data_IF_647418967970
#
_entry.id   IF_647418967970
#
_cell.length_a   1.000
_cell.length_b   1.000
_cell.length_c   1.000
_cell.angle_alpha   90.00
_cell.angle_beta   90.00
_cell.angle_gamma   90.00
#
_symmetry.space_group_name_H-M   'P 1'
#
loop_
_entity.id
_entity.type
_entity.pdbx_description
1 polymer ?
#
# COMPACT_ATOMS: atom_id res chain seq x y z
N UNK A 1 -11.14 2.15 23.08
CA UNK A 1 -10.55 0.64 22.18
C UNK A 1 -9.39 0.55 22.31
N UNK A 2 -8.83 -0.34 22.46
CA UNK A 2 -7.34 -0.84 22.48
C UNK A 2 -6.58 0.03 21.42
N UNK A 3 -5.63 0.62 21.13
CA UNK A 3 -4.79 1.29 20.49
C UNK A 3 -4.28 0.62 19.02
N UNK A 4 -4.21 -1.14 19.60
CA UNK A 4 -3.96 -2.00 18.37
C UNK A 4 -5.05 -2.66 17.47
N UNK A 5 -5.78 -2.12 17.73
CA UNK A 5 -7.98 -2.34 16.98
C UNK A 5 -7.70 -1.87 15.63
N UNK A 6 -7.12 -0.12 16.14
CA UNK A 6 -7.24 0.73 15.14
C UNK A 6 -6.18 0.63 13.88
N UNK A 7 -4.91 -0.41 14.31
CA UNK A 7 -3.88 -0.22 13.14
C UNK A 7 -4.04 -1.27 12.49
N UNK A 8 -4.95 -2.47 12.53
CA UNK A 8 -5.13 -3.33 11.68
C UNK A 8 -6.14 -2.89 10.59
N UNK A 9 -7.40 -2.63 11.28
CA UNK A 9 -8.24 -1.68 10.86
C UNK A 9 -7.92 -1.16 10.07
N UNK A 10 -7.19 -0.18 9.92
CA UNK A 10 -6.48 1.34 8.74
C UNK A 10 -5.98 -0.05 7.62
N UNK A 11 -4.73 -0.69 7.94
CA UNK A 11 -3.98 -1.48 7.05
C UNK A 11 -4.77 -2.22 6.48
N UNK A 12 -5.71 -3.35 6.79
CA UNK A 12 -6.57 -3.90 5.85
C UNK A 12 -7.79 -2.72 5.12
N UNK A 13 -8.38 -1.21 5.39
CA UNK A 13 -8.93 -0.58 5.03
C UNK A 13 -7.70 -0.16 3.67
N UNK A 14 -6.92 0.49 3.84
CA UNK A 14 -5.45 0.61 3.04
C UNK A 14 -5.13 -0.36 1.94
N UNK A 15 -5.03 -1.33 2.31
CA UNK A 15 -4.64 -2.59 1.03
C UNK A 15 -6.00 -3.44 0.19
N UNK A 16 -7.06 -2.80 0.99
CA UNK A 16 -8.61 -3.36 0.07
C UNK A 16 -8.55 -1.83 -1.28
N UNK A 17 -8.59 -1.02 -0.23
CA UNK A 17 -8.59 0.36 -1.41
C UNK A 17 -7.28 0.19 -2.44
N UNK A 18 -6.07 -0.09 -2.10
CA UNK A 18 -5.15 -0.39 -3.21
C UNK A 18 -5.61 -1.23 -4.41
N UNK A 19 -6.12 -2.55 -3.68
CA UNK A 19 -6.29 -4.16 -4.35
C UNK A 19 -7.76 -3.77 -5.28
N UNK A 20 -8.58 -2.89 -5.12
CA UNK A 20 -9.97 -2.64 -5.53
C UNK A 20 -10.09 -2.66 -6.85
N UNK A 21 -8.92 -1.82 -7.68
CA UNK A 21 -8.76 -1.72 -8.84
C UNK A 21 -8.07 -2.83 -9.69
N UNK A 22 -7.96 -3.95 -8.64
CA UNK A 22 -6.68 -5.12 -9.79
C UNK A 22 -7.58 -5.89 -9.98
N UNK A 23 -7.87 -7.09 -11.25
CA UNK A 23 -8.07 -7.87 -11.99
C UNK A 23 -7.54 -9.01 -11.02
N UNK A 24 -8.17 -9.91 -10.27
CA UNK A 24 -7.61 -11.49 -9.50
C UNK A 24 -6.59 -10.54 -8.62
N UNK A 25 -6.99 -10.32 -7.48
CA UNK A 25 -6.04 -10.09 -6.49
C UNK A 25 -5.68 -11.10 -5.93
N UNK A 26 -4.97 -12.16 -6.25
CA UNK A 26 -4.29 -13.06 -5.39
C UNK A 26 -3.05 -13.33 -5.30
N UNK A 27 -2.38 -13.51 -4.22
CA UNK A 27 -0.59 -13.56 -4.29
C UNK A 27 -0.47 -11.73 -3.89
N UNK A 28 -0.92 -11.09 -3.51
CA UNK A 28 -0.59 -9.76 -3.69
C UNK A 28 0.56 -9.84 -3.03
N UNK A 29 1.29 -10.51 -2.09
CA UNK A 29 2.90 -10.60 -1.43
C UNK A 29 3.91 -10.58 -2.32
N UNK A 30 3.33 -11.90 -3.04
CA UNK A 30 4.51 -11.98 -4.55
C UNK A 30 4.62 -11.28 -5.45
N UNK A 31 3.76 -10.19 -5.50
CA UNK A 31 4.03 -9.43 -6.97
C UNK A 31 3.82 -8.06 -6.12
N UNK A 32 4.28 -7.55 -4.71
CA UNK A 32 4.99 -6.48 -4.08
C UNK A 32 6.34 -6.33 -3.99
N UNK A 33 6.31 -5.01 -4.59
CA UNK A 33 7.62 -4.26 -4.67
C UNK A 33 7.78 -3.09 -3.56
N UNK A 34 8.78 -3.01 -3.19
CA UNK A 34 9.24 -1.56 -2.28
C UNK A 34 10.18 -0.98 -3.53
N UNK A 35 9.85 0.28 -3.64
CA UNK A 35 10.44 1.55 -4.08
C UNK A 35 10.76 2.76 -3.06
N UNK A 36 12.17 2.95 -3.12
CA UNK A 36 12.52 3.73 -2.39
C UNK A 36 13.22 4.52 -3.54
N UNK A 37 12.66 6.45 -3.10
CA UNK A 37 13.08 7.22 -4.13
C UNK A 37 13.81 8.34 -3.48
N UNK A 38 15.38 8.36 -3.53
CA UNK A 38 16.12 10.04 -3.06
C UNK A 38 15.21 10.98 -3.79
N UNK A 39 14.61 12.16 -3.21
CA UNK A 39 14.84 13.14 -4.00
C UNK A 39 16.24 14.05 -3.81
N UNK A 40 16.29 14.67 -4.12
CA UNK A 40 17.67 16.07 -4.04
C UNK A 40 17.58 16.76 -3.65
N UNK A 41 18.98 17.27 -2.70
CA UNK A 41 18.80 17.64 -1.59
C UNK A 41 18.27 19.18 -1.72
N UNK A 42 17.44 19.48 -0.62
CA UNK A 42 16.84 20.82 -0.68
C UNK A 42 15.31 20.62 -1.06
N UNK A 43 14.89 19.49 -2.02
CA UNK A 43 13.41 19.98 -1.87
C UNK A 43 13.08 18.53 -0.62
N UNK A 44 12.48 19.97 -0.24
CA UNK A 44 11.63 20.19 1.10
C UNK A 44 10.23 19.64 0.90
N UNK A 45 9.35 20.05 -0.31
CA UNK A 45 7.88 19.68 -0.22
C UNK A 45 7.19 18.80 -1.33
N UNK A 46 7.04 17.58 -1.09
CA UNK A 46 6.49 16.77 -1.49
C UNK A 46 5.04 16.83 -1.75
N UNK A 47 4.62 16.97 -3.18
CA UNK A 47 3.45 17.97 -3.61
C UNK A 47 2.68 16.45 -4.15
N UNK A 48 1.32 16.93 -3.80
CA UNK A 48 0.13 15.67 -4.60
C UNK A 48 0.77 15.46 -5.68
N UNK A 49 1.01 16.32 -6.64
CA UNK A 49 1.79 16.29 -7.81
C UNK A 49 2.83 15.32 -8.17
N UNK A 50 4.01 15.68 -7.34
CA UNK A 50 5.17 14.42 -7.36
C UNK A 50 4.57 13.27 -7.09
N UNK A 51 3.88 12.87 -6.41
CA UNK A 51 3.14 10.66 -6.04
C UNK A 51 2.29 10.78 -6.69
N UNK A 52 1.13 11.66 -7.91
CA UNK A 52 0.77 11.72 -8.47
C UNK A 52 1.40 10.86 -10.06
N UNK A 53 2.69 12.01 -9.95
CA UNK A 53 3.18 11.75 -11.93
C UNK A 53 4.07 10.69 -10.97
N UNK A 54 4.73 9.89 -10.04
CA UNK A 54 5.57 8.80 -9.95
C UNK A 54 4.49 7.89 -10.14
N UNK A 55 3.09 7.48 -9.46
CA UNK A 55 2.26 6.71 -10.04
C UNK A 55 1.93 6.61 -11.15
N UNK A 56 1.61 7.60 -11.90
CA UNK A 56 1.24 7.38 -12.89
C UNK A 56 2.76 6.89 -13.76
N UNK A 57 3.95 7.51 -13.55
CA UNK A 57 4.74 6.77 -14.37
C UNK A 57 4.50 5.29 -14.31
N UNK A 58 4.59 4.89 -13.00
CA UNK A 58 4.72 3.35 -13.05
C UNK A 58 3.35 2.19 -13.50
N UNK A 59 2.07 3.28 -13.48
CA UNK A 59 1.11 2.96 -14.29
C UNK A 59 1.27 2.37 -15.86
N UNK A 60 2.15 3.34 -16.40
CA UNK A 60 2.06 3.76 -17.72
C UNK A 60 3.67 3.06 -18.12
N UNK A 61 4.61 2.51 -17.18
CA UNK A 61 5.66 1.64 -17.23
C UNK A 61 5.11 0.62 -18.71
N UNK A 62 4.07 -0.13 -18.63
CA UNK A 62 3.71 -1.64 -19.38
C UNK A 62 3.25 -1.38 -20.00
N UNK A 63 2.74 -0.17 -20.33
CA UNK A 63 1.63 -0.03 -21.40
C UNK A 63 1.95 -0.26 -22.92
N UNK A 64 3.37 -0.08 -23.37
CA UNK A 64 3.84 -0.20 -24.37
C UNK A 64 4.44 -1.83 -24.76
N UNK A 65 4.24 -2.42 -23.34
CA UNK A 65 4.73 -3.99 -23.96
C UNK A 65 3.49 -4.56 -23.41
N UNK A 66 2.66 -4.43 -23.28
CA UNK A 66 1.02 -5.47 -22.87
C UNK A 66 0.31 -5.00 -24.37
N UNK A 67 0.33 -5.55 -25.48
CA UNK A 67 -0.75 -5.28 -26.70
C UNK A 67 -2.34 -5.12 -26.11
N UNK A 68 -2.69 -4.60 -25.48
CA UNK A 68 -3.96 -4.26 -24.60
C UNK A 68 -3.99 -3.34 -23.83
N UNK A 69 -5.15 -2.88 -23.78
CA UNK A 69 -5.49 -1.72 -22.65
C UNK A 69 -5.46 -2.81 -21.18
N UNK A 70 -4.03 -2.48 -20.67
CA UNK A 70 -4.13 -2.38 -18.97
C UNK A 70 -4.73 -1.35 -18.26
N UNK A 71 -6.27 -1.89 -18.84
CA UNK A 71 -7.41 -0.98 -17.84
C UNK A 71 -7.17 -1.28 -16.00
N UNK A 72 -6.17 -2.16 -15.85
CA UNK A 72 -6.22 -2.26 -14.66
C UNK A 72 -4.70 -2.05 -14.07
N UNK A 73 -4.80 -0.71 -12.86
CA UNK A 73 -3.62 -0.45 -12.51
C UNK A 73 -3.20 -1.00 -11.40
N UNK A 74 -1.25 -1.28 -11.30
CA UNK A 74 -0.91 -1.49 -10.18
C UNK A 74 -0.89 -0.30 -8.80
N UNK A 75 -1.05 -1.35 -7.75
CA UNK A 75 -1.76 -0.69 -6.66
C UNK A 75 -0.44 0.13 -5.89
N UNK A 76 -0.58 1.19 -5.84
CA UNK A 76 0.25 2.24 -5.22
C UNK A 76 -0.05 3.07 -3.56
N UNK A 77 1.19 2.11 -2.90
CA UNK A 77 1.13 2.98 -1.57
C UNK A 77 2.46 3.96 -1.15
N UNK A 78 2.45 5.18 -0.99
CA UNK A 78 3.90 6.07 -0.74
C UNK A 78 3.45 6.37 0.27
N UNK A 79 4.57 6.48 1.46
CA UNK A 79 4.82 7.39 2.52
C UNK A 79 6.34 7.67 2.19
N UNK A 80 6.46 9.56 3.19
CA UNK A 80 7.39 10.07 2.60
C UNK A 80 7.95 10.07 4.21
N UNK A 81 9.58 10.49 4.50
CA UNK A 81 10.36 10.57 5.19
C UNK A 81 11.34 11.68 4.78
N UNK A 82 10.62 12.73 5.46
CA UNK A 82 11.98 14.39 5.16
C UNK A 82 13.48 14.02 6.02
N UNK A 83 13.01 13.66 6.76
CA UNK A 83 13.74 13.83 8.15
C UNK A 83 15.01 12.47 7.84
N UNK A 84 15.22 11.66 6.83
CA UNK A 84 16.03 10.96 6.45
C UNK A 84 16.15 9.58 8.16
N UNK A 85 15.09 9.28 8.47
CA UNK A 85 15.37 8.44 9.15
C UNK A 85 15.10 7.19 9.40
N UNK A 86 14.52 6.73 7.92
CA UNK A 86 13.78 5.34 7.67
C UNK A 86 14.95 4.54 6.83
N UNK A 87 15.98 5.08 6.10
CA UNK A 87 16.66 4.60 5.20
C UNK A 87 17.13 3.10 5.95
N UNK A 88 16.82 2.40 5.22
CA UNK A 88 17.18 1.38 5.83
C UNK A 88 18.65 0.48 5.46
N UNK A 89 19.50 1.90 4.98
CA UNK A 89 20.90 0.78 3.98
C UNK A 89 22.00 1.56 4.28
N UNK A 90 21.75 2.97 5.26
CA UNK A 90 22.83 3.69 5.96
C UNK A 90 22.95 3.26 7.43
N UNK A 91 24.22 2.67 7.71
CA UNK A 91 25.19 2.56 8.54
C UNK A 91 25.86 4.12 9.24
N UNK A 92 25.97 4.66 8.44
CA UNK A 92 26.28 5.90 8.67
C UNK A 92 25.34 7.65 8.77
N UNK A 93 25.16 7.99 9.86
CA UNK A 93 24.77 9.37 10.27
C UNK A 93 25.31 10.87 9.13
N UNK A 94 25.64 10.38 7.76
CA UNK A 94 25.52 11.78 6.89
C UNK A 94 24.40 11.70 5.89
N UNK A 95 24.15 12.70 6.12
CA UNK A 95 22.87 13.49 5.47
C UNK A 95 21.40 12.63 5.29
N UNK A 96 20.78 13.43 5.59
CA UNK A 96 19.37 13.05 5.99
C UNK A 96 18.54 13.48 4.77
N UNK A 97 18.49 12.56 3.26
CA UNK A 97 18.23 12.89 2.51
C UNK A 97 17.27 12.35 2.26
N UNK A 98 16.12 13.54 2.04
CA UNK A 98 14.52 12.98 1.70
C UNK A 98 13.94 12.09 0.56
N UNK A 99 13.13 11.40 1.34
CA UNK A 99 12.79 9.86 0.69
C UNK A 99 11.15 9.83 0.77
N UNK A 100 10.62 9.10 -0.66
CA UNK A 100 9.74 8.20 -0.62
C UNK A 100 9.94 6.64 -0.85
N UNK A 101 9.53 6.37 0.35
CA UNK A 101 9.06 4.63 0.76
C UNK A 101 7.44 4.55 0.15
N UNK A 102 7.73 3.41 -0.34
CA UNK A 102 6.66 2.79 -1.62
C UNK A 102 6.32 1.71 -1.41
N UNK A 103 5.20 0.76 -1.57
CA UNK A 103 5.00 -0.17 -1.57
C UNK A 103 4.01 0.00 -3.27
N UNK A 104 4.49 -1.05 -3.74
CA UNK A 104 4.22 -1.37 -4.97
C UNK A 104 3.41 -2.63 -5.58
N UNK A 105 2.28 -3.18 -5.42
CA UNK A 105 1.60 -4.09 -6.41
C UNK A 105 1.46 -4.08 -7.83
N UNK A 106 2.24 -4.82 -8.30
CA UNK A 106 1.94 -5.27 -9.70
C UNK A 106 0.74 -6.13 -10.00
N UNK A 107 0.37 -5.51 -11.07
CA UNK A 107 -0.86 -6.48 -11.74
C UNK A 107 -0.25 -7.83 -12.21
N UNK A 108 -1.09 -8.75 -11.79
CA UNK A 108 -0.90 -10.55 -11.84
C UNK A 108 -0.35 -10.69 -13.60
N UNK A 109 -0.40 -10.02 -14.99
CA UNK A 109 0.08 -9.89 -15.88
C UNK A 109 1.34 -9.30 -16.37
N UNK A 110 1.59 -8.30 -15.59
CA UNK A 110 2.72 -7.67 -15.48
C UNK A 110 3.94 -8.96 -14.77
N UNK A 111 3.85 -9.78 -14.01
CA UNK A 111 4.13 -10.40 -12.82
C UNK A 111 4.35 -12.02 -14.07
N UNK A 112 3.36 -12.31 -15.09
CA UNK A 112 3.84 -13.23 -15.49
C UNK A 112 4.71 -13.25 -16.91
N UNK A 113 4.86 -11.81 -17.58
CA UNK A 113 5.08 -11.43 -18.67
C UNK A 113 6.35 -11.05 -18.59
N UNK A 114 7.02 -10.80 -17.35
CA UNK A 114 8.44 -10.31 -17.29
C UNK A 114 8.85 -10.61 -16.12
N UNK A 115 10.41 -10.48 -16.23
CA UNK A 115 11.23 -11.12 -15.48
C UNK A 115 11.20 -10.06 -13.95
N UNK A 116 11.55 -10.22 -12.81
CA UNK A 116 11.58 -8.90 -12.12
C UNK A 116 12.62 -7.70 -12.15
N UNK A 117 13.94 -8.07 -12.50
CA UNK A 117 15.09 -7.47 -13.29
C UNK A 117 14.38 -6.21 -14.42
N UNK A 118 14.14 -6.84 -15.38
CA UNK A 118 12.74 -6.07 -16.21
C UNK A 118 11.98 -5.49 -15.33
N UNK A 119 10.88 -5.88 -14.51
CA UNK A 119 10.16 -4.99 -14.23
C UNK A 119 11.19 -4.07 -13.46
N UNK A 120 11.79 -3.84 -12.81
CA UNK A 120 12.61 -3.08 -12.08
C UNK A 120 12.86 -2.13 -13.14
N UNK A 121 13.93 -2.29 -14.11
CA UNK A 121 14.63 -1.76 -14.99
C UNK A 121 13.31 -0.49 -15.82
N UNK A 122 12.09 -0.91 -16.11
CA UNK A 122 11.09 -0.64 -16.77
C UNK A 122 10.98 0.49 -15.83
N UNK A 123 10.59 -0.01 -14.40
CA UNK A 123 9.49 1.14 -13.70
C UNK A 123 10.78 2.42 -13.01
N UNK A 124 11.77 1.96 -13.39
CA UNK A 124 13.07 2.80 -12.57
C UNK A 124 13.22 4.32 -13.80
N UNK A 125 13.27 3.24 -15.68
CA UNK A 125 13.54 4.09 -16.35
C UNK A 125 11.99 5.16 -16.78
N UNK A 126 10.42 4.30 -16.41
CA UNK A 126 9.25 5.12 -16.37
C UNK A 126 9.53 6.28 -15.91
N UNK A 127 9.83 6.29 -14.69
CA UNK A 127 10.07 7.76 -13.50
C UNK A 127 11.04 8.31 -14.07
N UNK A 128 12.18 7.51 -14.37
CA UNK A 128 13.20 8.99 -14.94
C UNK A 128 13.50 9.92 -15.79
N UNK A 129 12.31 9.13 -16.73
CA UNK A 129 12.04 9.92 -18.11
C UNK A 129 11.09 10.57 -17.83
N UNK A 130 10.06 10.88 -16.87
CA UNK A 130 9.32 12.08 -16.68
C UNK A 130 9.56 13.10 -16.33
N UNK A 131 9.62 13.87 -17.11
CA UNK A 131 10.29 15.47 -17.47
C UNK A 131 9.41 16.94 -16.20
N UNK A 132 8.23 16.09 -15.74
CA UNK A 132 6.75 16.82 -14.61
C UNK A 132 8.84 16.85 -13.44
N UNK A 133 8.83 15.50 -13.17
CA UNK A 133 9.23 15.10 -11.72
C UNK A 133 10.89 14.57 -11.99
N UNK A 134 11.44 14.08 -12.97
CA UNK A 134 13.27 13.75 -13.07
C UNK A 134 13.77 14.57 -12.24
N UNK A 135 14.20 15.91 -12.53
CA UNK A 135 14.66 16.82 -11.48
C UNK A 135 14.81 16.88 -9.93
N UNK A 136 13.87 16.27 -10.37
CA UNK A 136 13.17 16.22 -7.75
C UNK A 136 14.18 14.77 -7.74
N UNK A 137 14.92 13.65 -8.24
CA UNK A 137 14.96 12.57 -7.99
C UNK A 137 16.49 12.64 -8.41
N UNK A 138 17.34 11.82 -7.04
CA UNK A 138 18.46 11.44 -7.21
C UNK A 138 18.67 10.23 -7.76
N UNK A 139 18.10 9.08 -6.74
CA UNK A 139 18.09 7.71 -7.09
C UNK A 139 16.84 6.89 -7.10
N UNK A 140 16.64 5.63 -7.50
CA UNK A 140 15.80 4.84 -7.08
C UNK A 140 16.29 3.16 -6.59
N UNK A 141 15.86 3.10 -5.29
CA UNK A 141 16.14 1.68 -5.40
C UNK A 141 14.68 1.32 -5.17
N UNK A 142 14.96 -0.12 -5.51
CA UNK A 142 13.45 -1.34 -6.21
C UNK A 142 14.10 -2.30 -5.67
N UNK A 143 13.49 -2.59 -4.75
CA UNK A 143 14.03 -4.39 -4.23
C UNK A 143 12.01 -4.94 -3.99
N UNK A 144 12.61 -6.61 -3.80
CA UNK A 144 11.09 -7.27 -3.81
C UNK A 144 10.80 -6.96 -2.22
N UNK A 145 9.28 -7.40 -2.27
CA UNK A 145 8.92 -7.85 -0.58
C UNK A 145 9.01 -9.59 -0.59
N UNK A 146 10.10 -9.54 -0.14
CA UNK A 146 10.87 -11.24 0.30
C UNK A 146 10.84 -11.51 1.38
N UNK A 147 10.14 -10.57 2.31
CA UNK A 147 10.41 -10.97 4.03
C UNK A 147 9.21 -12.13 4.59
N UNK A 148 9.47 -13.25 4.94
CA UNK A 148 8.70 -14.37 5.41
C UNK A 148 8.13 -14.06 6.38
N UNK A 149 8.38 -13.07 7.25
CA UNK A 149 8.22 -12.56 8.94
C UNK A 149 7.32 -11.42 9.19
N UNK A 150 7.28 -10.96 8.21
CA UNK A 150 6.48 -9.71 7.74
C UNK A 150 5.13 -9.42 7.36
N UNK A 151 4.21 -8.86 7.45
CA UNK A 151 2.83 -8.86 6.21
C UNK A 151 2.88 -7.46 5.59
N UNK A 152 1.98 -7.29 4.57
CA UNK A 152 1.92 -6.09 4.38
C UNK A 152 1.15 -5.32 5.04
N UNK A 153 0.59 -5.90 5.76
CA UNK A 153 -0.64 -5.02 6.78
C UNK A 153 0.29 -4.26 7.89
N UNK A 154 1.29 -5.28 8.11
CA UNK A 154 2.38 -4.58 9.14
C UNK A 154 3.30 -3.30 8.56
N UNK A 155 3.74 -3.41 6.88
CA UNK A 155 4.26 -2.43 6.54
C UNK A 155 3.56 -0.96 6.74
N UNK A 156 1.98 -1.41 5.96
CA UNK A 156 1.33 -0.43 6.15
C UNK A 156 1.20 0.02 7.76
N UNK A 157 0.77 -0.55 8.46
CA UNK A 157 0.83 -0.02 9.95
C UNK A 157 2.13 0.55 10.30
N UNK A 158 3.28 0.32 10.33
CA UNK A 158 4.60 0.89 10.56
C UNK A 158 4.51 2.02 9.98
N UNK A 159 4.38 2.54 8.42
CA UNK A 159 4.39 3.66 7.92
C UNK A 159 3.40 4.77 8.76
N UNK A 160 2.27 4.35 9.12
CA UNK A 160 1.26 5.63 10.01
C UNK A 160 1.48 5.64 11.00
N UNK A 161 2.40 4.65 12.15
CA UNK A 161 3.36 5.29 13.44
C UNK A 161 3.99 6.45 13.02
N UNK A 162 4.83 6.83 12.08
CA UNK A 162 5.64 8.12 12.23
C UNK A 162 4.97 9.05 11.74
N UNK A 163 3.53 9.30 10.93
CA UNK A 163 3.17 10.21 10.50
C UNK A 163 2.00 10.49 11.84
N UNK A 164 1.88 10.06 12.61
CA UNK A 164 0.84 10.31 14.48
C UNK A 164 2.28 10.86 15.04
N UNK A 165 3.72 10.84 15.06
CA UNK A 165 4.35 11.25 15.60
C UNK A 165 4.93 12.34 15.08
N UNK A 166 4.77 12.78 13.93
CA UNK A 166 5.17 14.30 13.05
C UNK A 166 3.91 14.91 13.28
N UNK A 167 2.43 15.00 13.45
CA UNK A 167 1.45 15.45 13.21
C UNK A 167 1.33 16.75 14.35
N UNK A 168 2.25 15.92 15.55
CA UNK A 168 2.51 17.26 16.56
C UNK A 168 3.88 17.82 16.63
N UNK A 169 4.42 18.13 15.38
CA UNK A 169 5.97 18.48 15.56
C UNK A 169 6.25 19.03 14.58
N UNK A 170 5.78 18.58 13.40
CA UNK A 170 6.19 18.57 11.64
C UNK A 170 5.48 18.59 10.79
N UNK A 171 4.16 18.30 10.46
CA UNK A 171 3.25 17.59 9.80
C UNK A 171 3.77 17.63 8.41
N UNK A 172 4.52 18.62 7.47
CA UNK A 172 5.36 18.76 6.48
C UNK A 172 6.39 17.00 6.01
N UNK A 173 6.45 16.76 7.22
CA UNK A 173 7.65 15.54 7.25
C UNK A 173 7.43 14.38 6.63
N UNK A 174 6.17 13.81 7.02
CA UNK A 174 5.76 13.30 6.63
C UNK A 174 4.28 12.83 6.20
N UNK A 175 3.72 11.49 5.44
CA UNK A 175 2.49 11.34 5.48
C UNK A 175 2.18 10.19 4.25
N UNK A 176 0.83 9.93 3.87
CA UNK A 176 1.04 9.11 3.18
C UNK A 176 -0.09 9.46 1.76
N UNK A 177 0.42 8.63 0.81
CA UNK A 177 -0.91 8.55 -0.96
C UNK A 177 -0.88 6.89 -1.29
N UNK A 178 -2.23 7.24 -1.22
CA UNK A 178 -2.96 5.53 -1.60
C UNK A 178 -3.19 5.64 -3.07
N UNK A 179 -2.79 4.66 -3.82
CA UNK A 179 -2.71 5.38 -5.36
C UNK A 179 -3.72 3.45 -5.67
N UNK A 180 -4.85 3.71 -6.31
CA UNK A 180 -5.45 4.56 -7.45
C UNK A 180 -5.97 5.49 -6.41
N UNK A 181 -6.34 6.72 -6.36
CA UNK A 181 -6.72 7.64 -5.27
C UNK A 181 -8.38 7.55 -5.25
N UNK A 182 -8.94 7.60 -4.12
CA UNK A 182 -10.28 7.75 -4.13
C UNK A 182 -10.73 9.07 -5.08
N UNK A 183 -10.09 9.55 -6.17
CA UNK A 183 -10.53 10.60 -6.59
C UNK A 183 -11.48 10.40 -7.89
N UNK A 184 -12.50 9.38 -7.06
CA UNK A 184 -14.34 9.36 -7.02
C UNK A 184 -14.61 10.46 -6.31
N UNK A 185 -13.77 11.80 -5.80
CA UNK A 185 -14.76 12.64 -5.15
C UNK A 185 -15.11 14.10 -5.92
N UNK A 186 -14.86 14.01 -7.22
CA UNK A 186 -15.77 15.43 -7.92
C UNK A 186 -16.69 14.69 -9.41
N UNK A 187 -16.23 13.51 -9.65
CA UNK A 187 -16.84 13.11 -11.39
C UNK A 187 -17.58 11.87 -11.62
N UNK A 188 -17.40 11.27 -11.11
CA UNK A 188 -18.05 9.13 -10.95
C UNK A 188 -19.39 9.53 -10.32
N UNK A 189 -20.13 8.67 -11.20
CA UNK A 189 -21.68 8.30 -10.54
C UNK A 189 -21.73 7.80 -9.45
N UNK A 190 -22.91 7.79 -8.89
CA UNK A 190 -23.10 7.27 -7.51
C UNK A 190 -22.51 5.17 -7.68
N UNK A 191 -23.06 5.00 -9.04
CA UNK A 191 -23.52 3.78 -9.15
C UNK A 191 -21.89 2.95 -9.34
N UNK A 192 -21.29 3.80 -9.65
CA UNK A 192 -19.27 3.55 -9.50
C UNK A 192 -18.70 3.70 -8.70
N UNK A 193 -19.55 4.78 -7.16
CA UNK A 193 -18.68 5.11 -6.35
C UNK A 193 -19.33 3.89 -5.49
N UNK A 194 -20.59 3.22 -5.21
CA UNK A 194 -20.37 2.27 -4.42
C UNK A 194 -20.59 0.62 -5.50
N UNK A 195 -20.48 0.06 -6.56
CA UNK A 195 -19.57 -0.95 -7.06
C UNK A 195 -17.94 -0.71 -6.14
N UNK A 196 -17.74 0.69 -6.39
CA UNK A 196 -16.16 0.44 -5.35
C UNK A 196 -16.14 -0.05 -4.14
N UNK A 197 -16.98 0.67 -3.45
CA UNK A 197 -17.51 0.79 -1.59
C UNK A 197 -17.48 -1.13 -1.90
N UNK A 198 -18.40 -1.78 -2.44
CA UNK A 198 -18.73 -3.20 -2.72
C UNK A 198 -17.24 -3.59 -2.82
N UNK A 199 -16.38 -3.95 -4.02
CA UNK A 199 -15.04 -4.31 -4.15
C UNK A 199 -14.19 -4.08 -3.00
N UNK A 200 -14.25 -2.63 -2.20
CA UNK A 200 -13.52 -2.86 -1.34
C UNK A 200 -13.43 -3.37 -0.07
N UNK A 201 -15.00 -4.13 0.30
CA UNK A 201 -15.78 -4.55 1.87
C UNK A 201 -14.80 -5.83 1.33
N UNK A 202 -15.44 -6.59 -0.18
CA UNK A 202 -15.20 -8.08 -0.62
C UNK A 202 -13.41 -8.14 -0.48
N UNK A 203 -13.05 -7.13 -0.56
CA UNK A 203 -11.57 -7.24 -0.24
C UNK A 203 -10.97 -7.35 1.01
N UNK A 204 -11.76 -6.83 2.44
CA UNK A 204 -11.78 -6.63 3.47
C UNK A 204 -11.40 -7.96 3.61
N UNK A 205 -12.77 -8.34 3.30
CA UNK A 205 -13.28 -9.70 3.86
C UNK A 205 -12.13 -11.16 3.60
N UNK A 206 -11.73 -11.08 2.37
CA UNK A 206 -10.79 -11.47 1.52
C UNK A 206 -9.39 -11.67 2.45
N UNK A 207 -9.03 -10.91 2.67
CA UNK A 207 -7.86 -10.22 3.72
C UNK A 207 -7.94 -11.74 4.82
N UNK A 208 -9.01 -11.51 5.73
CA UNK A 208 -9.20 -12.46 6.34
C UNK A 208 -9.98 -13.55 6.46
N UNK A 209 -9.64 -14.57 4.82
CA UNK A 209 -10.06 -15.17 4.61
C UNK A 209 -9.55 -16.47 3.74
N UNK A 210 -8.53 -17.06 4.62
CA UNK A 210 -7.29 -18.24 3.96
C UNK A 210 -8.06 -19.16 2.65
N UNK A 211 -9.50 -19.28 2.28
CA UNK A 211 -9.89 -19.69 1.03
C UNK A 211 -9.85 -18.15 0.07
N UNK A 212 -9.56 -17.52 -0.15
CA UNK A 212 -9.97 -16.63 -0.90
C UNK A 212 -8.35 -16.30 -1.77
N UNK A 213 -7.02 -16.96 -1.35
CA UNK A 213 -6.33 -17.23 -1.87
C UNK A 213 -5.33 -15.77 -2.44
N UNK A 214 -6.11 -14.61 -1.33
CA UNK A 214 -5.54 -12.76 -1.60
C UNK A 214 -4.02 -12.89 -1.50
N UNK A 215 -3.58 -13.72 -0.46
CA UNK A 215 -2.31 -13.89 0.05
C UNK A 215 -1.90 -15.52 -0.18
N UNK A 216 -0.18 -15.96 -0.15
CA UNK A 216 0.19 -17.07 -0.18
C UNK A 216 -0.41 -17.44 1.36
N UNK A 217 0.11 -18.76 1.58
CA UNK A 217 -0.44 -19.76 2.65
C UNK A 217 0.37 -18.94 4.37
N UNK A 218 1.34 -18.82 4.16
CA UNK A 218 2.34 -18.04 4.94
C UNK A 218 2.04 -16.88 5.55
N UNK A 219 2.15 -15.90 4.43
CA UNK A 219 1.97 -14.35 4.68
C UNK A 219 0.17 -14.63 5.21
N UNK A 220 -1.14 -15.42 5.08
CA UNK A 220 -2.03 -15.42 5.77
C UNK A 220 -1.63 -16.08 7.61
N UNK A 221 -1.11 -16.76 7.54
CA UNK A 221 -0.99 -17.10 8.83
C UNK A 221 -0.30 -15.92 9.60
N UNK A 222 0.12 -15.36 9.29
CA UNK A 222 0.90 -14.10 10.02
C UNK A 222 -0.10 -12.93 10.12
N UNK A 223 -0.87 -12.54 9.31
CA UNK A 223 -1.85 -11.89 8.90
C UNK A 223 -3.19 -12.36 10.22
N UNK A 224 -3.47 -13.39 10.08
CA UNK A 224 -4.27 -14.44 11.06
C UNK A 224 -3.94 -14.39 12.34
N UNK A 225 -2.81 -14.44 12.58
CA UNK A 225 -1.51 -14.48 14.27
C UNK A 225 -2.18 -12.52 14.37
N UNK A 226 -1.80 -12.06 14.09
CA UNK A 226 -2.19 -10.03 14.16
C UNK A 226 -3.74 -9.82 14.48
N UNK A 227 -4.23 -10.92 13.79
CA UNK A 227 -5.87 -10.31 14.18
C UNK A 227 -5.93 -11.04 15.58
N UNK A 228 -5.72 -11.98 15.81
CA UNK A 228 -6.07 -12.95 16.87
C UNK A 228 -5.53 -12.35 18.00
N UNK A 229 -4.22 -11.59 17.77
CA UNK A 229 -3.85 -10.67 18.94
C UNK A 229 -4.40 -9.57 19.30
N UNK A 230 -5.35 -8.94 18.14
CA UNK A 230 -6.11 -7.68 18.33
C UNK A 230 -7.42 -7.58 19.21
N UNK A 231 -8.20 -9.34 18.00
CA UNK A 231 -9.76 -9.43 18.57
C UNK A 231 -9.39 -10.74 19.98
N UNK A 232 -9.40 -10.20 20.90
CA UNK A 232 -9.74 -11.41 22.20
C UNK A 232 -10.82 -11.99 21.87
N UNK A 233 -12.50 -11.41 21.74
CA UNK A 233 -13.48 -12.24 21.43
C UNK A 233 -13.54 -12.88 20.21
N UNK A 234 -12.67 -12.89 19.32
CA UNK A 234 -12.80 -14.01 17.97
C UNK A 234 -11.64 -14.83 18.69
N UNK A 235 -10.51 -14.81 19.40
CA UNK A 235 -9.55 -15.60 20.36
C UNK A 235 -10.23 -16.83 20.99
N UNK A 236 -11.34 -16.38 21.53
CA UNK A 236 -12.15 -17.35 22.68
C UNK A 236 -13.03 -17.55 21.97
N UNK A 237 -13.60 -17.66 20.68
CA UNK A 237 -14.91 -18.11 20.37
C UNK A 237 -14.75 -20.03 19.89
N UNK A 238 -15.61 -20.15 20.69
CA UNK A 238 -15.79 -21.76 20.39
C UNK A 238 -16.32 -22.47 19.26
N UNK A 239 -16.70 -21.89 18.47
CA UNK A 239 -17.28 -22.18 17.35
C UNK A 239 -16.75 -21.41 16.41
N UNK A 240 -17.50 -21.89 15.09
CA UNK A 240 -16.82 -21.07 13.57
C UNK A 240 -18.18 -20.34 13.41
N UNK A 241 -19.41 -20.18 13.77
CA UNK A 241 -20.15 -19.30 13.76
C UNK A 241 -19.83 -18.09 14.45
N UNK A 242 -19.25 -18.33 15.84
CA UNK A 242 -18.76 -17.40 16.83
C UNK A 242 -17.60 -16.01 16.34
N UNK A 243 -16.70 -17.07 15.57
CA UNK A 243 -15.77 -16.70 14.49
C UNK A 243 -16.14 -15.56 13.79
N UNK A 244 -16.79 -16.45 12.49
CA UNK A 244 -17.35 -15.34 11.70
C UNK A 244 -18.28 -13.94 12.01
N UNK A 245 -19.03 -14.51 13.29
CA UNK A 245 -19.86 -13.23 13.96
C UNK A 245 -18.56 -11.91 14.59
N UNK A 246 -17.59 -12.67 15.14
CA UNK A 246 -16.73 -11.19 15.36
C UNK A 246 -15.99 -10.61 14.11
N UNK A 247 -15.21 -11.69 13.39
CA UNK A 247 -14.79 -11.45 11.90
C UNK A 247 -15.39 -10.21 11.15
N UNK A 248 -17.49 -10.31 11.24
CA UNK A 248 -18.48 -9.36 10.45
C UNK A 248 -18.06 -8.32 11.44
N UNK A 249 -18.22 -8.26 13.13
CA UNK A 249 -18.15 -7.19 13.71
C UNK A 249 -16.94 -6.06 13.55
N UNK A 250 -15.76 -6.87 13.55
CA UNK A 250 -14.29 -6.06 13.28
C UNK A 250 -13.93 -5.36 11.60
N UNK A 251 -15.14 -6.14 10.80
CA UNK A 251 -14.65 -5.78 9.08
C UNK A 251 -15.66 -4.47 8.98
N UNK A 252 -17.11 -4.06 9.97
CA UNK A 252 -17.68 -3.18 10.12
C UNK A 252 -16.98 -1.81 10.81
N UNK A 253 -15.84 -2.63 11.25
CA UNK A 253 -15.11 -1.14 12.08
C UNK A 253 -14.09 -0.58 10.74
N UNK A 254 -13.66 -1.15 10.07
CA UNK A 254 -12.61 -0.83 8.66
C UNK A 254 -12.83 -0.14 7.98
N UNK A 255 -14.01 0.69 8.06
CA UNK A 255 -14.87 1.83 6.91
C UNK A 255 -15.10 2.63 7.87
N UNK A 256 -14.96 2.62 9.21
CA UNK A 256 -15.98 3.63 9.65
C UNK A 256 -15.24 5.50 10.25
N UNK A 257 -15.65 6.16 10.11
CA UNK A 257 -15.50 7.68 9.99
C UNK A 257 -14.13 8.33 11.16
N UNK A 258 -13.89 7.46 11.71
CA UNK A 258 -12.98 7.22 12.73
C UNK A 258 -11.47 7.28 11.77
N UNK A 259 -11.53 6.08 11.32
CA UNK A 259 -10.43 5.65 10.41
C UNK A 259 -9.96 6.58 9.47
N UNK A 260 -11.04 7.19 8.84
CA UNK A 260 -11.13 8.53 7.70
C UNK A 260 -10.62 9.26 8.16
N UNK A 261 -10.94 9.91 8.95
CA UNK A 261 -10.41 11.42 9.45
C UNK A 261 -8.99 11.05 10.62
N UNK A 262 -8.57 10.63 10.55
CA UNK A 262 -7.36 10.40 11.63
C UNK A 262 -6.05 9.59 10.85
#
# INVERSE_FOLDING_TARGET
MNGNYKNLTYSINILSRICAHMINPTEIDKRALWITIHLSDGYNNVSDNLIWNINNSINYAFRNYTKGDISNRNGFFASYDFAGTRDRNIDHKSLSVPHIHSLVILNESVKINFSNCQIIEIIKSSILCNTIINQYICDITIDKYETKDRSLLSYIDYSRKFEKKSQFEMPHLFGHYCYPHDDYKNQKTEAAKEKYRQLTTDLAERILDRESCLFTPGHHDLVMNEYEKVDEKYRSAKTSEEKKKHKASFLRGVFSDEIIHH
#
